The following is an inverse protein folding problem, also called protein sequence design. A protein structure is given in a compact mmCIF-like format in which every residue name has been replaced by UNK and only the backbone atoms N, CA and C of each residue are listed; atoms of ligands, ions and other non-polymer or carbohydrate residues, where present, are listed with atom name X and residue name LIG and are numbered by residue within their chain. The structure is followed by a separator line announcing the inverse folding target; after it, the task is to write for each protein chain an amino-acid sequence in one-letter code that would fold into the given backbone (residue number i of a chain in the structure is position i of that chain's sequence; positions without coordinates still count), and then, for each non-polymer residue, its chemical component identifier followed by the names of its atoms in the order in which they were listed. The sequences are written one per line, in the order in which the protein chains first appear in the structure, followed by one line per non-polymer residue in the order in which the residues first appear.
data_IF_101724852358
#
_entry.id   IF_101724852358
#
_cell.length_a   1.000
_cell.length_b   1.000
_cell.length_c   1.000
_cell.angle_alpha   90.00
_cell.angle_beta   90.00
_cell.angle_gamma   90.00
#
_symmetry.space_group_name_H-M   'P 1'
#
loop_
_entity.id
_entity.type
_entity.pdbx_description
1 polymer ?
#
# COMPACT_ATOMS: atom_id res chain seq x y z
N UNK A 1 9.82 -7.80 -82.91
CA UNK A 1 10.16 -7.48 -81.67
C UNK A 1 9.22 -6.72 -80.90
N UNK A 2 8.75 -7.17 -80.03
CA UNK A 2 7.78 -6.92 -79.16
C UNK A 2 8.28 -7.08 -77.72
N UNK A 3 8.32 -5.99 -76.64
CA UNK A 3 8.82 -6.62 -75.60
C UNK A 3 7.99 -6.28 -74.52
N UNK A 4 7.66 -7.42 -73.68
CA UNK A 4 7.20 -7.99 -72.88
C UNK A 4 7.47 -7.04 -71.36
N UNK A 5 6.32 -6.73 -71.17
CA UNK A 5 6.66 -5.77 -69.67
C UNK A 5 5.66 -6.28 -69.01
N UNK A 6 5.90 -6.92 -67.46
CA UNK A 6 5.09 -7.29 -66.59
C UNK A 6 5.06 -6.63 -65.66
N UNK A 7 3.56 -5.91 -65.49
CA UNK A 7 3.01 -5.34 -64.50
C UNK A 7 2.92 -6.13 -62.66
N UNK A 8 4.15 -5.34 -61.96
CA UNK A 8 3.59 -5.55 -60.84
C UNK A 8 2.39 -5.30 -59.67
N UNK A 9 1.49 -6.41 -59.63
CA UNK A 9 0.52 -6.39 -58.73
C UNK A 9 0.75 -6.61 -57.37
N UNK A 10 0.84 -5.11 -56.74
CA UNK A 10 1.26 -5.21 -55.04
C UNK A 10 -0.61 -5.77 -54.51
N UNK A 11 -0.19 -6.59 -53.62
CA UNK A 11 -1.40 -6.63 -52.85
C UNK A 11 -1.03 -7.43 -51.44
N UNK A 12 -0.27 -6.33 -50.55
CA UNK A 12 -0.32 -6.17 -49.27
C UNK A 12 -1.59 -5.89 -48.35
N UNK A 13 -2.71 -6.53 -48.44
CA UNK A 13 -3.67 -6.19 -47.43
C UNK A 13 -4.34 -7.69 -47.25
N UNK A 14 -3.27 -7.93 -46.11
CA UNK A 14 -4.27 -8.89 -44.66
C UNK A 14 -3.67 -9.11 -43.72
N UNK A 15 -3.05 -8.10 -43.24
CA UNK A 15 -2.36 -8.44 -41.68
C UNK A 15 -2.81 -7.72 -40.81
N UNK A 16 -3.41 -6.21 -41.04
CA UNK A 16 -4.38 -5.44 -40.37
C UNK A 16 -5.14 -6.28 -39.90
N UNK A 17 -6.13 -6.55 -40.79
CA UNK A 17 -7.48 -6.47 -40.78
C UNK A 17 -7.84 -7.93 -39.55
N UNK A 18 -6.83 -9.22 -39.85
CA UNK A 18 -7.30 -10.45 -38.79
C UNK A 18 -7.07 -9.39 -37.44
N UNK A 19 -6.04 -9.24 -36.93
CA UNK A 19 -6.09 -8.19 -35.93
C UNK A 19 -6.92 -7.35 -35.40
N UNK A 20 -7.48 -6.68 -35.81
CA UNK A 20 -9.01 -5.69 -35.76
C UNK A 20 -9.93 -6.81 -35.36
N UNK A 21 -10.13 -7.77 -36.20
CA UNK A 21 -10.77 -8.89 -36.03
C UNK A 21 -10.87 -9.41 -34.26
N UNK A 22 -9.47 -9.83 -34.37
CA UNK A 22 -9.40 -10.35 -33.05
C UNK A 22 -9.76 -9.63 -31.80
N UNK A 23 -9.45 -8.79 -32.14
CA UNK A 23 -9.73 -7.58 -31.24
C UNK A 23 -11.39 -7.33 -30.53
N UNK A 24 -12.37 -7.30 -31.60
CA UNK A 24 -13.42 -7.23 -31.60
C UNK A 24 -14.28 -8.41 -31.92
N UNK A 25 -13.79 -9.69 -31.51
CA UNK A 25 -14.15 -11.03 -30.55
C UNK A 25 -14.00 -11.38 -29.72
N UNK A 26 -13.54 -10.45 -28.26
CA UNK A 26 -13.79 -10.47 -27.07
C UNK A 26 -14.61 -10.04 -26.51
N UNK A 27 -15.60 -10.91 -26.58
CA UNK A 27 -16.90 -10.62 -25.51
C UNK A 27 -16.71 -10.08 -24.30
N UNK A 28 -16.55 -9.01 -24.12
CA UNK A 28 -16.37 -7.78 -23.19
C UNK A 28 -17.20 -8.27 -21.85
N UNK A 29 -18.60 -8.99 -21.88
CA UNK A 29 -19.51 -9.81 -21.20
C UNK A 29 -18.91 -10.99 -20.51
N UNK A 30 -17.74 -11.78 -20.89
CA UNK A 30 -17.35 -12.88 -20.48
C UNK A 30 -16.50 -12.83 -19.66
N UNK A 31 -15.56 -11.51 -19.17
CA UNK A 31 -14.85 -11.83 -18.32
C UNK A 31 -14.92 -11.85 -16.87
N UNK A 32 -14.39 -13.07 -16.60
CA UNK A 32 -14.45 -13.78 -15.21
C UNK A 32 -14.40 -12.99 -14.03
N UNK A 33 -15.27 -12.33 -13.13
CA UNK A 33 -15.43 -11.37 -12.32
C UNK A 33 -13.96 -12.18 -11.27
N UNK A 34 -13.35 -11.42 -10.67
CA UNK A 34 -12.41 -11.47 -9.94
C UNK A 34 -12.88 -10.80 -8.70
N UNK A 35 -13.21 -11.70 -7.04
CA UNK A 35 -14.28 -11.15 -6.09
C UNK A 35 -12.63 -11.75 -5.32
N UNK A 36 -12.42 -10.14 -4.57
CA UNK A 36 -11.33 -10.48 -3.37
C UNK A 36 -11.93 -9.17 -2.47
N UNK A 37 -12.06 -9.67 -1.20
CA UNK A 37 -11.47 -9.05 0.11
C UNK A 37 -10.35 -9.20 0.96
N UNK A 38 -9.31 -8.64 0.68
CA UNK A 38 -7.84 -8.17 0.86
C UNK A 38 -7.44 -7.72 2.17
N UNK A 39 -8.28 -7.43 3.57
CA UNK A 39 -8.28 -6.65 4.59
C UNK A 39 -6.83 -6.81 5.34
N UNK A 40 -5.93 -6.09 5.42
CA UNK A 40 -4.21 -6.11 5.97
C UNK A 40 -4.46 -4.83 7.09
N UNK A 41 -3.98 -5.16 7.74
CA UNK A 41 -3.29 -3.90 8.97
C UNK A 41 -2.03 -3.76 9.26
N UNK A 42 -1.52 -2.84 8.61
CA UNK A 42 -0.11 -2.48 8.81
C UNK A 42 0.56 -1.72 9.56
N UNK A 43 1.72 -2.10 10.30
CA UNK A 43 2.40 -1.40 11.36
C UNK A 43 3.48 -1.00 11.06
N UNK A 44 4.25 0.20 11.34
CA UNK A 44 5.52 0.63 11.18
C UNK A 44 6.10 1.50 12.27
N UNK A 45 6.83 1.94 12.29
CA UNK A 45 6.78 2.96 13.40
C UNK A 45 8.29 4.16 13.09
N UNK A 46 8.29 5.43 13.20
CA UNK A 46 9.77 5.62 12.67
C UNK A 46 10.87 5.56 13.11
N UNK A 47 11.60 6.02 12.62
CA UNK A 47 13.24 5.19 12.91
C UNK A 47 13.81 5.41 14.45
N UNK A 48 14.41 4.67 15.13
CA UNK A 48 14.55 4.47 16.16
C UNK A 48 13.35 4.97 17.22
N UNK A 49 12.12 4.97 16.64
CA UNK A 49 11.15 5.08 17.60
C UNK A 49 11.08 6.70 18.50
N UNK A 50 11.62 7.62 17.45
CA UNK A 50 11.60 9.06 17.20
C UNK A 50 10.15 9.47 18.00
N UNK A 51 9.63 9.75 19.19
CA UNK A 51 8.61 10.59 18.93
C UNK A 51 8.44 11.82 18.01
N UNK A 52 8.18 11.89 16.74
CA UNK A 52 7.79 12.99 16.05
C UNK A 52 6.84 13.30 15.28
N UNK A 53 5.43 12.20 15.56
CA UNK A 53 3.96 12.64 15.25
C UNK A 53 2.88 13.17 16.01
N UNK A 54 3.59 14.37 16.41
CA UNK A 54 2.35 15.34 16.72
C UNK A 54 1.52 15.58 16.41
N UNK A 55 0.73 16.46 16.67
CA UNK A 55 -0.18 17.64 15.91
C UNK A 55 0.79 18.88 15.70
N UNK A 56 0.19 19.61 14.85
CA UNK A 56 -0.46 19.31 13.94
C UNK A 56 -0.01 18.27 12.44
N UNK A 57 1.33 18.05 12.72
CA UNK A 57 1.09 16.98 11.64
C UNK A 57 0.91 15.70 11.74
N UNK A 58 0.62 14.68 12.86
CA UNK A 58 -0.21 13.56 12.82
C UNK A 58 -1.49 13.36 11.75
N UNK A 59 -2.27 14.28 11.73
CA UNK A 59 -3.58 14.65 11.06
C UNK A 59 -3.17 14.68 9.60
N UNK A 60 -2.06 15.59 9.60
CA UNK A 60 -1.86 15.79 7.77
C UNK A 60 -1.45 14.67 7.36
N UNK A 61 -0.35 13.89 8.11
CA UNK A 61 0.50 12.35 7.69
C UNK A 61 -0.50 11.44 7.99
N UNK A 62 -1.38 11.26 7.96
CA UNK A 62 -2.28 9.96 7.94
C UNK A 62 -3.55 10.63 7.14
N UNK A 63 -3.84 11.62 6.54
CA UNK A 63 -4.20 12.01 5.25
C UNK A 63 -3.46 12.02 4.21
N UNK A 64 -2.05 12.64 4.27
CA UNK A 64 -1.10 11.95 3.14
C UNK A 64 -1.02 10.72 3.04
N UNK A 65 -0.80 9.43 3.97
CA UNK A 65 -0.45 8.76 3.84
C UNK A 65 -1.96 7.62 3.08
N UNK A 66 -3.24 8.14 3.40
CA UNK A 66 -4.19 7.89 3.03
C UNK A 66 -4.62 8.22 1.05
N UNK A 67 -4.32 9.70 1.08
CA UNK A 67 -4.06 9.68 -0.17
C UNK A 67 -2.98 8.49 -1.52
N UNK A 68 -2.20 8.31 -0.78
CA UNK A 68 -1.12 7.23 -1.51
C UNK A 68 -2.03 5.94 -1.39
N UNK A 69 -2.40 5.29 -0.62
CA UNK A 69 -2.59 4.47 -0.59
C UNK A 69 -4.60 3.83 -1.39
N UNK A 70 -5.42 5.31 -1.48
CA UNK A 70 -5.93 5.79 -2.65
C UNK A 70 -5.54 5.68 -3.67
N UNK A 71 -4.96 6.17 -3.77
CA UNK A 71 -4.10 6.49 -5.48
C UNK A 71 -3.63 5.02 -6.14
N UNK A 72 -2.84 4.22 -5.07
CA UNK A 72 -3.10 2.91 -5.38
C UNK A 72 -3.72 1.81 -5.36
N UNK A 73 -4.78 2.29 -5.43
CA UNK A 73 -6.26 1.50 -5.59
C UNK A 73 -6.45 0.54 -4.13
N UNK A 74 -5.48 0.81 -3.27
CA UNK A 74 -5.92 0.27 -1.60
C UNK A 74 -6.52 1.07 -1.11
N UNK A 75 -7.88 0.29 -1.46
CA UNK A 75 -8.88 1.69 -0.35
C UNK A 75 -8.46 1.72 1.41
N UNK A 76 -8.67 3.21 1.76
CA UNK A 76 -8.09 2.86 3.01
C UNK A 76 -9.70 2.90 4.03
N UNK A 77 -9.31 2.11 5.04
CA UNK A 77 -10.32 2.20 5.80
C UNK A 77 -10.43 2.92 7.42
N UNK A 78 -8.99 3.10 8.30
CA UNK A 78 -8.51 3.48 8.98
C UNK A 78 -7.64 3.76 9.26
N UNK A 79 -6.98 5.03 9.69
CA UNK A 79 -5.53 5.31 10.18
C UNK A 79 -5.68 5.96 11.55
N UNK A 80 -4.25 5.90 11.99
CA UNK A 80 -3.93 6.68 13.45
C UNK A 80 -2.77 5.70 13.74
N UNK A 81 -2.79 5.89 14.95
CA UNK A 81 -1.26 5.87 16.15
C UNK A 81 -0.97 6.24 16.64
N UNK A 82 0.36 6.64 17.39
CA UNK A 82 1.11 7.55 18.46
C UNK A 82 1.94 8.58 17.65
N UNK A 83 2.73 8.85 18.72
CA UNK A 83 3.80 9.43 18.47
C UNK A 83 5.46 8.62 17.74
N UNK A 84 5.33 7.64 17.63
CA UNK A 84 6.38 7.34 17.02
C UNK A 84 5.74 6.25 16.52
N UNK A 85 4.96 5.81 16.05
CA UNK A 85 4.04 4.81 14.88
C UNK A 85 2.76 5.10 14.20
N UNK A 86 2.44 4.30 13.18
CA UNK A 86 1.03 4.55 12.81
C UNK A 86 0.90 3.36 12.31
N UNK A 87 -0.43 3.16 12.14
CA UNK A 87 -1.91 1.69 12.31
C UNK A 87 -2.23 2.31 11.05
N UNK A 88 -1.90 1.50 9.57
CA UNK A 88 -3.20 1.84 8.63
C UNK A 88 -3.95 0.73 8.41
N UNK A 89 -5.33 0.58 8.32
CA UNK A 89 -6.09 -0.75 7.60
C UNK A 89 -7.06 -0.36 6.20
N UNK A 90 -6.26 -1.10 5.73
CA UNK A 90 -6.89 -0.83 3.95
C UNK A 90 -7.31 -2.18 3.44
N UNK A 91 -7.81 -2.22 2.14
CA UNK A 91 -8.39 -3.26 1.58
C UNK A 91 -7.16 -3.33 0.28
N UNK A 92 -6.22 -4.01 0.56
CA UNK A 92 -5.12 -3.86 -0.34
C UNK A 92 -5.61 -4.43 -1.63
N UNK A 93 -5.34 -3.29 -2.63
CA UNK A 93 -5.12 -3.32 -4.18
C UNK A 93 -4.99 -4.88 -4.73
N UNK A 94 -6.01 -5.80 -5.79
CA UNK A 94 -5.50 -7.11 -6.31
C UNK A 94 -4.32 -6.88 -7.16
N UNK A 95 -4.06 -5.64 -7.82
CA UNK A 95 -3.21 -5.07 -8.66
C UNK A 95 -1.38 -4.94 -8.02
N UNK A 96 -1.43 -4.76 -6.98
CA UNK A 96 0.12 -4.80 -6.59
C UNK A 96 0.32 -5.78 -5.60
N UNK A 97 1.90 -5.50 -4.97
CA UNK A 97 2.17 -6.48 -4.10
C UNK A 97 1.99 -5.38 -2.75
N UNK A 98 2.32 -6.40 -1.67
CA UNK A 98 2.52 -5.20 -0.67
C UNK A 98 2.99 -4.43 0.24
N UNK A 99 4.88 -5.21 -0.85
CA UNK A 99 5.88 -4.60 -0.39
C UNK A 99 5.80 -2.84 -1.27
N UNK A 100 5.52 -2.98 -2.74
CA UNK A 100 5.31 -1.87 -3.44
C UNK A 100 4.45 -0.93 -2.40
N UNK A 101 3.08 -1.02 -2.33
CA UNK A 101 2.68 -0.21 -1.23
C UNK A 101 3.64 0.44 -0.01
N UNK A 102 4.01 -0.69 0.26
CA UNK A 102 5.14 -0.04 1.58
C UNK A 102 6.01 1.27 1.66
N UNK A 103 6.75 0.37 0.36
CA UNK A 103 7.69 1.66 -0.46
C UNK A 103 7.51 2.97 -0.74
N UNK A 104 6.02 2.96 -1.30
CA UNK A 104 5.45 4.36 -1.63
C UNK A 104 4.73 4.79 -0.37
N UNK A 105 4.33 4.07 1.20
CA UNK A 105 3.95 4.89 1.81
C UNK A 105 4.89 5.65 2.34
N UNK A 106 6.10 5.00 3.04
CA UNK A 106 7.20 5.13 3.46
C UNK A 106 7.98 6.34 2.52
N UNK A 107 8.54 6.18 1.47
CA UNK A 107 8.88 6.89 0.31
C UNK A 107 8.59 8.49 0.92
N UNK A 108 7.41 8.24 0.33
CA UNK A 108 6.72 9.66 -0.22
C UNK A 108 6.64 10.81 1.16
N UNK A 109 5.51 9.80 2.24
CA UNK A 109 5.55 10.31 3.20
C UNK A 109 6.44 11.01 3.84
N UNK A 110 7.92 10.36 3.78
CA UNK A 110 9.10 10.62 4.61
C UNK A 110 9.94 11.86 3.79
N UNK A 111 9.44 12.10 2.58
CA UNK A 111 10.12 12.54 2.01
C UNK A 111 8.75 13.79 1.86
N UNK A 112 8.03 13.82 2.08
CA UNK A 112 6.89 15.16 2.47
C UNK A 112 6.51 15.69 3.83
N UNK A 113 7.41 14.73 5.12
CA UNK A 113 7.33 15.57 6.22
C UNK A 113 8.35 16.31 6.32
N UNK A 114 9.64 15.86 5.76
CA UNK A 114 11.12 16.91 5.93
C UNK A 114 10.41 18.19 5.17
N UNK A 115 9.41 18.71 4.03
CA UNK A 115 9.70 19.30 3.52
C UNK A 115 7.98 20.47 4.29
N UNK A 116 7.72 20.41 5.27
CA UNK A 116 6.76 20.87 6.32
C UNK A 116 7.48 21.68 7.73
N UNK A 117 8.46 20.77 7.77
CA UNK A 117 9.11 21.88 9.11
C UNK A 117 10.94 21.11 8.56
N UNK A 118 11.75 22.04 8.80
CA UNK A 118 13.43 21.89 8.81
C UNK A 118 13.98 21.15 9.91
N UNK A 119 12.69 20.80 11.13
CA UNK A 119 13.28 20.31 12.21
C UNK A 119 13.02 18.99 11.80
N UNK A 120 12.04 18.73 11.40
CA UNK A 120 11.82 17.05 10.83
C UNK A 120 12.77 16.87 9.50
N UNK A 121 13.76 17.54 8.96
CA UNK A 121 14.21 16.83 8.07
C UNK A 121 15.16 15.39 8.06
N UNK A 122 15.35 15.03 9.44
CA UNK A 122 16.07 14.02 9.88
C UNK A 122 14.93 12.78 10.00
N UNK A 123 13.69 13.39 9.51
CA UNK A 123 12.24 12.05 9.53
C UNK A 123 12.58 10.85 9.10
N UNK A 124 12.36 9.67 9.65
CA UNK A 124 12.85 8.51 8.92
C UNK A 124 11.75 7.71 9.00
N UNK A 125 11.45 6.87 8.54
CA UNK A 125 10.96 5.42 8.76
C UNK A 125 11.62 4.36 9.01
N UNK A 126 11.56 3.39 10.35
CA UNK A 126 12.03 2.20 10.04
C UNK A 126 12.08 1.25 8.86
N UNK A 127 13.14 0.08 8.92
CA UNK A 127 13.10 -0.55 7.61
C UNK A 127 11.71 -1.42 7.50
N UNK A 128 12.14 -1.90 8.30
CA UNK A 128 10.69 -3.11 8.74
C UNK A 128 9.32 -2.87 8.62
N UNK A 129 8.32 -3.69 8.75
CA UNK A 129 6.59 -3.47 9.04
C UNK A 129 6.15 -4.60 9.73
N UNK A 130 5.32 -4.31 10.16
CA UNK A 130 4.12 -5.31 10.50
C UNK A 130 2.94 -5.75 9.39
N UNK A 131 2.51 -6.49 8.72
CA UNK A 131 1.60 -6.92 8.13
C UNK A 131 0.78 -7.54 8.64
N UNK A 132 -0.61 -7.57 8.84
CA UNK A 132 -1.43 -8.45 9.39
C UNK A 132 -3.00 -8.86 8.98
N UNK A 133 -3.26 -9.78 7.96
CA UNK A 133 -4.56 -10.01 7.67
C UNK A 133 -5.59 -10.47 8.74
N UNK A 134 -6.70 -9.49 8.30
CA UNK A 134 -7.81 -8.94 8.91
C UNK A 134 -8.87 -9.62 8.63
N UNK A 135 -9.36 -10.30 9.55
CA UNK A 135 -10.76 -11.15 8.60
C UNK A 135 -12.52 -10.19 8.36
N UNK A 136 -13.04 -10.17 7.45
CA UNK A 136 -13.92 -8.79 7.36
C UNK A 136 -14.79 -8.58 8.60
N UNK A 137 -15.00 -10.18 9.58
CA UNK A 137 -15.93 -9.57 10.75
C UNK A 137 -14.90 -8.96 12.17
N UNK A 138 -13.92 -9.07 11.79
CA UNK A 138 -13.27 -7.94 12.93
C UNK A 138 -12.53 -6.73 12.33
N UNK A 139 -12.99 -6.57 11.17
CA UNK A 139 -12.82 -5.20 10.80
C UNK A 139 -12.98 -3.82 11.36
N UNK A 140 -14.43 -3.85 12.36
CA UNK A 140 -14.54 -2.73 13.44
C UNK A 140 -14.40 -2.65 15.00
N UNK A 141 -13.60 -3.45 15.15
CA UNK A 141 -12.56 -4.02 16.19
C UNK A 141 -11.52 -3.88 16.00
N UNK A 142 -10.59 -3.09 14.76
CA UNK A 142 -9.22 -2.99 14.24
C UNK A 142 -9.62 -1.68 13.98
N UNK A 143 -10.87 -0.97 13.53
CA UNK A 143 -10.42 0.64 13.58
C UNK A 143 -11.01 1.08 15.07
N UNK A 144 -11.74 0.18 15.94
CA UNK A 144 -11.65 1.01 17.22
C UNK A 144 -10.20 0.73 17.81
N UNK A 145 -9.58 -0.50 18.11
CA UNK A 145 -8.17 -0.17 18.15
C UNK A 145 -7.31 1.26 17.82
N UNK A 146 -7.96 1.32 16.24
CA UNK A 146 -6.60 2.64 15.67
C UNK A 146 -7.18 3.85 16.69
N UNK A 147 -8.32 4.13 16.26
CA UNK A 147 -8.82 5.48 17.54
C UNK A 147 -8.54 5.00 19.00
N UNK A 148 -8.31 3.96 19.44
CA UNK A 148 -7.97 4.21 20.71
C UNK A 148 -6.28 4.25 21.38
N UNK A 149 -5.59 4.35 20.26
CA UNK A 149 -3.91 4.42 20.16
C UNK A 149 -3.68 4.92 21.35
N UNK A 150 -4.42 6.51 21.52
CA UNK A 150 -3.23 7.58 22.22
C UNK A 150 -4.18 6.87 23.95
N UNK A 151 -5.04 6.00 23.95
CA UNK A 151 -5.46 5.72 25.82
C UNK A 151 -4.63 4.42 25.63
N UNK A 152 -4.08 3.48 24.78
CA UNK A 152 -3.59 2.17 24.41
C UNK A 152 -1.85 2.37 25.11
N UNK A 153 -1.56 3.80 24.96
CA UNK A 153 -0.32 3.94 25.08
C UNK A 153 0.46 4.54 26.42
N UNK A 154 -0.79 4.97 27.17
CA UNK A 154 -0.76 5.37 28.49
C UNK A 154 -0.14 3.93 29.61
N UNK A 155 -0.59 2.99 28.25
CA UNK A 155 -0.79 1.69 29.19
C UNK A 155 0.34 0.75 28.99
N UNK A 156 0.94 0.69 27.51
CA UNK A 156 1.71 -0.02 27.24
C UNK A 156 3.11 0.58 26.02
N UNK A 157 4.36 0.25 25.82
CA UNK A 157 5.08 0.56 24.76
C UNK A 157 4.75 0.26 23.75
N UNK A 158 5.02 0.78 21.88
CA UNK A 158 4.89 0.43 21.03
C UNK A 158 5.69 -1.13 20.66
N UNK A 159 6.99 -1.04 21.67
CA UNK A 159 7.29 -2.71 21.76
C UNK A 159 6.70 -3.71 22.00
N UNK A 160 5.82 -3.67 23.32
CA UNK A 160 4.88 -4.46 23.70
C UNK A 160 3.76 -4.57 23.27
N UNK A 161 3.26 -4.07 22.31
CA UNK A 161 2.14 -3.92 21.35
C UNK A 161 2.42 -4.60 20.20
N UNK A 162 4.08 -4.21 19.91
CA UNK A 162 3.99 -5.46 18.26
C UNK A 162 4.82 -6.55 18.77
N UNK A 163 4.98 -6.90 19.36
CA UNK A 163 5.48 -8.44 20.38
C UNK A 163 3.95 -8.99 20.09
N UNK A 164 3.01 -8.39 20.92
CA UNK A 164 1.27 -9.06 21.29
C UNK A 164 1.33 -9.57 20.08
N UNK A 165 1.51 -8.65 18.48
CA UNK A 165 0.65 -8.85 17.20
C UNK A 165 1.95 -9.86 16.92
N UNK A 166 3.14 -9.76 17.18
CA UNK A 166 3.32 -11.21 16.55
C UNK A 166 3.34 -12.58 16.98
N UNK A 167 2.93 -12.48 18.27
CA UNK A 167 2.91 -13.28 18.92
C UNK A 167 1.24 -14.28 18.62
N UNK A 168 0.34 -12.96 18.38
CA UNK A 168 -0.84 -13.44 18.03
C UNK A 168 -1.12 -14.09 16.70
N UNK A 169 -0.36 -13.83 15.48
CA UNK A 169 -0.35 -13.94 14.52
C UNK A 169 0.56 -14.84 14.13
N UNK A 170 1.49 -15.21 14.95
CA UNK A 170 2.56 -16.53 14.65
C UNK A 170 3.81 -16.10 14.04
N UNK A 171 3.92 -14.59 14.25
CA UNK A 171 5.04 -14.62 12.89
C UNK A 171 6.30 -15.00 14.05
N UNK A 172 7.31 -15.80 13.09
CA UNK A 172 8.79 -15.58 13.87
C UNK A 172 9.03 -14.63 13.81
N UNK A 173 10.13 -13.66 14.63
CA UNK A 173 11.12 -13.03 14.40
C UNK A 173 12.30 -12.80 15.07
N UNK A 174 13.42 -12.35 15.25
CA UNK A 174 14.54 -12.17 15.38
C UNK A 174 14.39 -10.51 16.31
N UNK A 175 14.72 -10.91 17.54
CA UNK A 175 14.90 -9.49 18.30
C UNK A 175 15.75 -8.12 17.96
N UNK A 176 16.90 -8.85 17.43
CA UNK A 176 17.91 -8.42 16.56
C UNK A 176 17.41 -7.35 15.87
N UNK A 177 16.53 -7.51 15.35
CA UNK A 177 16.28 -6.94 13.45
C UNK A 177 15.07 -6.45 13.47
N UNK A 178 13.99 -6.66 14.50
CA UNK A 178 12.62 -6.20 14.37
C UNK A 178 12.48 -4.90 14.59
N UNK A 179 13.33 -4.19 15.36
CA UNK A 179 13.38 -3.08 15.98
C UNK A 179 13.88 -2.06 14.74
N UNK A 180 14.86 -2.29 13.99
CA UNK A 180 15.62 -1.51 12.64
C UNK A 180 14.54 -0.73 11.79
#
# INVERSE_FOLDING_TARGET
MGRYIPTMGATHRSGIGIWIKALKGRNLNNMGQSLVKNYIHIVFSTKHRASIIYPPYSSELYSYLGGICNNLESQVIKIGGYSDHVHILCMLSKKIALTKLLEELKSHSSKWMKKRDPSLIKFYWQDGYGAFSVNPAEVEKVITYIDNQHEHHRKRTFQQEYRAFLKKYKVEYDERYVWD
#
